data_IF_223860330235
#
_entry.id   IF_223860330235
#
_cell.length_a   1.000
_cell.length_b   1.000
_cell.length_c   1.000
_cell.angle_alpha   90.00
_cell.angle_beta   90.00
_cell.angle_gamma   90.00
#
_symmetry.space_group_name_H-M   'P 1'
#
loop_
_entity.id
_entity.type
_entity.pdbx_description
1 polymer ?
#
# COMPACT_ATOMS: atom_id res chain seq x y z
N UNK A 1 20.40 -29.79 5.98
CA UNK A 1 19.13 -29.04 5.03
C UNK A 1 19.54 -29.19 3.61
N UNK A 2 19.14 -29.85 2.38
CA UNK A 2 19.20 -30.01 0.80
C UNK A 2 18.94 -28.46 0.76
N UNK A 3 20.15 -27.93 0.05
CA UNK A 3 19.85 -26.88 -0.87
C UNK A 3 18.66 -27.35 -2.23
N UNK A 4 17.61 -27.19 -1.74
CA UNK A 4 16.11 -27.41 -2.96
C UNK A 4 17.16 -26.75 -4.19
N UNK A 5 17.14 -27.68 -5.34
CA UNK A 5 17.83 -26.89 -6.38
C UNK A 5 17.15 -25.61 -6.75
N UNK A 6 18.06 -24.62 -7.01
CA UNK A 6 17.72 -23.20 -7.33
C UNK A 6 16.51 -23.17 -8.36
N UNK A 7 16.75 -24.12 -9.33
CA UNK A 7 15.89 -24.31 -10.83
C UNK A 7 14.43 -24.71 -10.40
N UNK A 8 14.12 -25.97 -9.61
CA UNK A 8 13.32 -26.46 -8.90
C UNK A 8 12.32 -25.22 -8.28
N UNK A 9 12.64 -24.39 -7.48
CA UNK A 9 11.41 -23.16 -7.32
C UNK A 9 10.98 -22.52 -8.36
N UNK A 10 11.75 -21.80 -9.43
CA UNK A 10 11.74 -20.89 -10.44
C UNK A 10 10.77 -21.97 -11.15
N UNK A 11 10.92 -22.95 -11.70
CA UNK A 11 9.95 -23.73 -12.31
C UNK A 11 8.48 -24.33 -12.02
N UNK A 12 8.51 -23.83 -10.70
CA UNK A 12 7.16 -24.37 -10.19
C UNK A 12 6.16 -22.60 -9.94
N UNK A 13 7.53 -22.03 -9.31
CA UNK A 13 6.63 -20.60 -9.77
C UNK A 13 6.49 -20.21 -10.88
N UNK A 14 6.87 -20.23 -12.02
CA UNK A 14 6.40 -20.38 -13.54
C UNK A 14 5.66 -21.23 -13.55
N UNK A 15 5.26 -22.35 -13.32
CA UNK A 15 3.97 -23.19 -13.18
C UNK A 15 2.65 -22.51 -13.14
N UNK A 16 2.75 -21.50 -11.51
CA UNK A 16 1.74 -20.99 -11.06
C UNK A 16 1.29 -19.64 -12.23
N UNK A 17 2.27 -18.52 -12.26
CA UNK A 17 2.14 -16.89 -12.47
C UNK A 17 2.44 -17.18 -14.27
N UNK A 18 3.69 -18.00 -14.67
CA UNK A 18 3.76 -18.07 -15.92
C UNK A 18 5.16 -17.65 -15.99
N UNK A 19 6.17 -18.09 -17.16
CA UNK A 19 7.81 -17.55 -16.74
C UNK A 19 7.96 -16.30 -16.74
N UNK A 20 6.82 -15.46 -18.28
CA UNK A 20 7.00 -14.18 -18.50
C UNK A 20 6.91 -12.98 -17.16
N UNK A 21 6.17 -13.87 -16.06
CA UNK A 21 6.05 -12.88 -14.49
C UNK A 21 7.16 -13.05 -13.82
N UNK A 22 8.10 -13.96 -14.03
CA UNK A 22 9.79 -13.94 -12.93
C UNK A 22 10.88 -13.65 -13.54
N UNK A 23 11.33 -12.74 -12.39
CA UNK A 23 12.49 -12.13 -12.55
C UNK A 23 13.75 -12.81 -12.04
N UNK A 24 14.76 -13.45 -12.87
CA UNK A 24 16.06 -14.11 -12.50
C UNK A 24 16.97 -13.67 -12.68
N UNK A 25 17.53 -12.21 -13.62
CA UNK A 25 18.66 -12.18 -14.08
C UNK A 25 19.03 -11.05 -12.63
N UNK A 26 19.86 -11.11 -12.32
CA UNK A 26 21.21 -10.36 -11.60
C UNK A 26 20.73 -8.60 -11.38
N UNK A 27 20.49 -8.20 -12.21
CA UNK A 27 20.32 -6.61 -12.34
C UNK A 27 18.87 -6.12 -11.98
N UNK A 28 17.60 -7.68 -11.94
CA UNK A 28 16.26 -7.34 -11.81
C UNK A 28 16.54 -7.65 -10.44
N UNK A 29 17.24 -8.91 -9.78
CA UNK A 29 16.98 -9.27 -8.09
C UNK A 29 17.41 -7.87 -7.25
N UNK A 30 18.45 -7.44 -7.80
CA UNK A 30 19.20 -6.13 -7.12
C UNK A 30 17.88 -5.30 -7.02
N UNK A 31 18.06 -4.72 -8.02
CA UNK A 31 17.04 -3.60 -7.96
C UNK A 31 15.47 -4.02 -7.10
N UNK A 32 15.19 -5.20 -6.77
CA UNK A 32 14.23 -5.63 -6.51
C UNK A 32 14.32 -5.53 -5.15
N UNK A 33 15.51 -6.18 -4.55
CA UNK A 33 16.21 -6.13 -3.16
C UNK A 33 16.31 -4.51 -2.54
N UNK A 34 16.83 -3.77 -3.52
CA UNK A 34 16.73 -2.07 -2.85
C UNK A 34 15.73 -1.24 -2.43
N UNK A 35 15.75 -0.86 -1.58
CA UNK A 35 15.14 1.03 -1.26
C UNK A 35 15.28 1.93 -1.04
N UNK A 36 14.91 3.06 -0.79
CA UNK A 36 15.64 4.34 -1.45
C UNK A 36 16.71 4.29 0.25
N UNK A 37 16.56 3.70 0.60
CA UNK A 37 17.58 3.54 2.73
C UNK A 37 18.99 3.02 2.01
N UNK A 38 18.77 1.49 1.24
CA UNK A 38 19.97 0.97 0.78
C UNK A 38 19.25 -0.64 -0.05
N UNK A 39 20.09 -1.53 0.14
CA UNK A 39 20.56 -3.10 -0.28
C UNK A 39 20.22 -4.33 0.44
N UNK A 40 19.33 -4.54 0.89
CA UNK A 40 19.29 -5.76 1.47
C UNK A 40 20.15 -6.81 0.62
N UNK A 41 19.71 -7.87 1.12
CA UNK A 41 20.04 -9.56 0.86
C UNK A 41 19.44 -9.82 -0.59
N UNK A 42 20.36 -9.98 -1.20
CA UNK A 42 19.80 -10.39 -2.78
C UNK A 42 18.69 -11.27 -2.75
N UNK A 43 17.65 -11.06 -3.34
CA UNK A 43 16.42 -12.08 -3.24
C UNK A 43 16.66 -13.27 -4.05
N UNK A 44 16.12 -14.35 -4.45
CA UNK A 44 16.49 -15.75 -5.18
C UNK A 44 15.70 -15.47 -6.61
N UNK A 45 14.56 -14.86 -6.42
CA UNK A 45 13.54 -14.57 -7.56
C UNK A 45 13.02 -13.91 -7.43
N UNK A 46 12.01 -12.84 -8.14
CA UNK A 46 11.26 -11.96 -8.28
C UNK A 46 9.90 -12.48 -8.46
N UNK A 47 8.68 -12.87 -8.27
CA UNK A 47 7.35 -13.32 -9.06
C UNK A 47 6.15 -12.31 -9.11
N UNK A 48 6.07 -11.75 -10.11
CA UNK A 48 4.77 -10.76 -10.26
C UNK A 48 3.52 -11.47 -10.01
N UNK A 49 2.15 -11.21 -9.24
CA UNK A 49 1.37 -11.87 -9.24
C UNK A 49 0.52 -11.02 -9.59
N UNK A 50 -0.72 -11.25 -10.38
CA UNK A 50 -1.90 -10.99 -10.93
C UNK A 50 -3.71 -11.14 -10.44
N UNK A 51 -3.79 -11.98 -9.63
CA UNK A 51 -4.58 -12.15 -8.66
C UNK A 51 -4.87 -12.94 -7.29
N UNK A 52 -5.46 -12.64 -6.55
CA UNK A 52 -5.39 -13.87 -4.76
C UNK A 52 -4.95 -14.99 -5.29
N UNK A 53 -5.89 -15.34 -6.15
CA UNK A 53 -5.70 -17.28 -5.84
C UNK A 53 -3.87 -17.56 -6.66
N UNK A 54 -2.88 -16.77 -7.72
CA UNK A 54 -1.78 -16.60 -8.10
C UNK A 54 -0.88 -16.58 -6.30
N UNK A 55 -1.14 -14.96 -6.23
CA UNK A 55 -0.71 -14.98 -4.76
C UNK A 55 -0.60 -16.14 -3.28
N UNK A 56 -2.17 -16.51 -3.44
CA UNK A 56 -2.24 -17.83 -2.57
C UNK A 56 -1.20 -18.69 -2.63
N UNK A 57 -1.23 -19.39 -4.17
CA UNK A 57 -0.46 -20.80 -4.53
C UNK A 57 1.17 -20.16 -4.57
N UNK A 58 1.32 -18.85 -4.37
CA UNK A 58 2.87 -18.68 -4.48
C UNK A 58 3.58 -18.54 -2.88
N UNK A 59 2.52 -18.34 -2.20
CA UNK A 59 3.09 -17.78 -1.16
C UNK A 59 3.11 -19.42 0.25
N UNK A 60 1.62 -20.43 -0.56
CA UNK A 60 2.00 -21.65 0.07
C UNK A 60 3.32 -22.40 -0.35
N UNK A 61 3.36 -22.50 -1.68
CA UNK A 61 4.74 -22.79 -2.23
C UNK A 61 6.02 -22.59 -1.63
N UNK A 62 6.18 -20.72 -1.23
CA UNK A 62 7.27 -20.35 -0.21
C UNK A 62 7.51 -20.99 0.70
N UNK A 63 6.15 -21.04 1.64
CA UNK A 63 6.59 -21.74 2.83
C UNK A 63 6.70 -23.29 2.87
N UNK A 64 5.95 -24.39 2.02
CA UNK A 64 6.15 -26.13 2.00
C UNK A 64 8.39 -25.94 1.41
N UNK A 65 8.58 -24.66 1.02
CA UNK A 65 10.13 -25.35 0.63
C UNK A 65 10.94 -24.50 1.41
N UNK A 66 10.35 -23.67 2.17
CA UNK A 66 11.49 -23.01 3.18
C UNK A 66 11.56 -21.99 2.90
N UNK A 67 11.35 -21.01 2.06
CA UNK A 67 11.41 -20.14 1.39
C UNK A 67 10.89 -18.47 1.92
N UNK A 68 11.90 -17.44 2.51
CA UNK A 68 10.73 -16.21 3.38
C UNK A 68 10.32 -15.07 1.92
N UNK A 69 8.39 -15.35 2.04
CA UNK A 69 8.23 -14.34 0.68
C UNK A 69 8.02 -13.23 1.47
N UNK A 70 8.55 -12.01 0.40
CA UNK A 70 8.35 -10.77 0.71
C UNK A 70 7.63 -9.54 -0.36
N UNK A 71 6.64 -8.84 0.48
CA UNK A 71 5.67 -8.17 -0.56
C UNK A 71 6.16 -7.11 -1.03
N UNK A 72 6.26 -6.68 -2.38
CA UNK A 72 6.82 -5.58 -2.73
C UNK A 72 5.44 -4.74 -3.85
N UNK A 73 5.30 -3.29 -3.37
CA UNK A 73 4.62 -2.45 -4.00
C UNK A 73 5.16 -1.92 -5.14
N UNK A 74 5.49 -0.32 -4.87
CA UNK A 74 5.95 0.63 -5.91
C UNK A 74 7.35 1.13 -5.28
N UNK A 75 7.65 0.34 -4.28
CA UNK A 75 9.21 0.54 -4.16
C UNK A 75 9.63 1.73 -3.33
N UNK A 76 8.81 2.47 -3.09
CA UNK A 76 8.50 4.01 -2.55
C UNK A 76 8.85 4.37 -0.94
N UNK A 77 9.06 3.00 -0.22
CA UNK A 77 9.49 3.01 1.30
C UNK A 77 11.49 3.09 1.58
N UNK A 78 11.49 4.17 2.14
CA UNK A 78 12.85 4.19 2.97
C UNK A 78 12.69 3.25 4.16
N UNK A 79 12.34 2.65 5.11
CA UNK A 79 11.83 1.80 6.22
C UNK A 79 12.91 -0.10 6.02
N UNK A 80 13.37 -0.10 5.28
CA UNK A 80 13.78 -1.71 4.40
C UNK A 80 12.48 -2.35 5.23
N UNK A 81 11.49 -2.16 5.13
CA UNK A 81 10.48 -3.07 5.21
C UNK A 81 10.07 -3.81 3.91
N UNK A 82 10.78 -3.69 3.01
CA UNK A 82 10.44 -4.98 1.49
C UNK A 82 12.04 -5.16 1.17
N UNK A 83 12.93 -4.71 1.75
CA UNK A 83 14.07 -4.92 1.31
C UNK A 83 14.52 -7.01 2.25
N UNK A 84 14.97 -7.74 1.22
CA UNK A 84 15.56 -9.05 1.55
C UNK A 84 16.08 -8.90 2.68
N UNK A 85 16.38 -9.94 3.73
CA UNK A 85 17.13 -10.28 5.11
C UNK A 85 17.73 -11.06 4.95
N UNK A 86 17.09 -12.32 3.88
CA UNK A 86 18.40 -13.57 3.73
C UNK A 86 17.94 -13.42 2.07
N UNK A 87 18.94 -14.29 1.43
CA UNK A 87 19.20 -14.65 0.45
C UNK A 87 18.34 -15.87 -0.33
N UNK A 88 17.88 -16.93 0.68
CA UNK A 88 16.51 -17.81 0.69
C UNK A 88 15.29 -16.66 0.67
N UNK A 89 15.05 -16.14 -0.05
CA UNK A 89 13.93 -15.11 0.04
C UNK A 89 13.17 -15.07 -1.61
N UNK A 90 11.68 -14.80 -1.93
CA UNK A 90 10.83 -14.67 -2.74
C UNK A 90 10.62 -13.15 -2.73
N UNK A 91 10.85 -12.22 -3.40
CA UNK A 91 10.02 -11.04 -3.37
C UNK A 91 8.79 -11.30 -4.73
N UNK A 92 7.74 -10.93 -3.96
CA UNK A 92 6.49 -10.77 -4.57
C UNK A 92 6.14 -9.48 -5.23
N UNK A 93 6.00 -9.34 -6.10
CA UNK A 93 6.02 -7.77 -6.83
C UNK A 93 4.39 -7.90 -6.89
N UNK A 94 3.39 -7.28 -6.17
CA UNK A 94 2.11 -7.06 -6.07
C UNK A 94 1.32 -5.90 -7.00
N UNK A 95 2.33 -5.47 -7.87
CA UNK A 95 1.73 -4.63 -8.72
C UNK A 95 0.87 -4.80 -9.78
N UNK A 96 0.58 -6.40 -10.27
CA UNK A 96 -0.23 -6.90 -11.03
C UNK A 96 -1.73 -7.07 -10.36
N UNK A 97 -2.12 -7.17 -8.91
CA UNK A 97 -3.07 -7.20 -8.56
C UNK A 97 -3.29 -5.62 -8.08
N UNK A 98 -4.10 -4.74 -9.48
CA UNK A 98 -4.33 -3.94 -9.50
C UNK A 98 -5.72 -3.54 -10.07
N UNK A 99 -6.47 -3.94 -10.22
CA UNK A 99 -8.00 -4.19 -10.89
C UNK A 99 -8.98 -2.89 -9.77
N UNK A 100 -9.39 -2.23 -10.21
CA UNK A 100 -10.47 -1.93 -8.90
C UNK A 100 -11.92 -2.35 -9.57
N UNK A 101 -12.04 -3.71 -8.54
CA UNK A 101 -12.91 -4.30 -8.05
C UNK A 101 -14.44 -3.71 -8.41
N UNK A 102 -14.61 -3.16 -7.51
CA UNK A 102 -16.01 -1.93 -7.60
C UNK A 102 -15.61 -0.42 -6.87
N UNK A 103 -17.16 0.41 -7.47
CA UNK A 103 -16.92 1.82 -6.93
C UNK A 103 -18.14 1.81 -6.44
N UNK A 104 -18.84 1.75 -5.34
CA UNK A 104 -19.69 1.72 -4.86
C UNK A 104 -19.98 3.38 -4.33
N UNK A 105 -21.23 3.90 -4.74
CA UNK A 105 -21.27 5.22 -4.71
C UNK A 105 -23.14 5.19 -3.87
N UNK A 106 -23.52 4.91 -3.73
CA UNK A 106 -24.30 4.32 -2.87
C UNK A 106 -24.10 4.49 -1.33
N UNK A 107 -23.21 3.09 -0.66
CA UNK A 107 -22.64 2.83 0.19
C UNK A 107 -21.53 3.50 0.49
N UNK A 108 -21.10 3.91 -0.23
CA UNK A 108 -19.49 5.02 -0.02
C UNK A 108 -18.56 4.42 0.01
N UNK A 109 -18.03 3.22 -0.77
CA UNK A 109 -16.78 2.30 -0.36
C UNK A 109 -16.14 2.38 -2.10
N UNK A 110 -15.21 1.89 -2.06
CA UNK A 110 -14.26 1.23 -3.48
C UNK A 110 -13.55 0.12 -2.63
N UNK A 111 -13.65 -0.95 -3.56
CA UNK A 111 -12.77 -1.84 -3.42
C UNK A 111 -11.65 -2.01 -4.60
N UNK A 112 -10.27 -2.76 -4.36
CA UNK A 112 -9.27 -2.56 -5.14
C UNK A 112 -8.16 -2.65 -4.46
N UNK A 113 -7.31 -3.80 -6.22
CA UNK A 113 -6.22 -4.33 -5.28
C UNK A 113 -5.09 -3.93 -5.16
N UNK A 114 -4.55 -4.29 -4.08
CA UNK A 114 -3.53 -2.91 -3.15
C UNK A 114 -2.07 -3.07 -4.17
N UNK A 115 -2.10 -3.34 -5.22
CA UNK A 115 -1.02 -3.59 -6.07
C UNK A 115 -1.48 -1.79 -7.39
N UNK A 116 -2.75 -1.40 -7.21
CA UNK A 116 -3.06 -0.67 -7.95
C UNK A 116 -2.05 0.80 -6.88
N UNK A 117 -2.10 1.86 -8.11
CA UNK A 117 -1.38 3.05 -8.11
C UNK A 117 -2.35 3.88 -7.22
N UNK A 118 -1.98 4.72 -6.49
CA UNK A 118 -3.16 5.71 -6.20
C UNK A 118 -3.31 6.52 -6.67
N UNK A 119 -2.78 7.19 -8.00
CA UNK A 119 -3.77 7.67 -9.09
C UNK A 119 -4.18 7.05 -10.35
N UNK A 120 -4.15 6.10 -10.62
CA UNK A 120 -5.02 5.16 -10.99
C UNK A 120 -6.22 4.88 -10.47
N UNK A 121 -6.20 4.97 -9.19
CA UNK A 121 -6.90 4.63 -8.13
C UNK A 121 -8.08 6.61 -7.95
N UNK A 122 -7.41 7.27 -8.00
CA UNK A 122 -7.69 8.97 -7.96
C UNK A 122 -8.54 9.18 -9.31
N UNK A 123 -7.75 9.08 -9.92
CA UNK A 123 -8.48 9.43 -11.84
C UNK A 123 -9.07 8.60 -11.63
N UNK A 124 -9.40 7.21 -11.15
CA UNK A 124 -11.21 6.97 -11.77
C UNK A 124 -12.08 7.44 -10.60
N UNK A 125 -11.69 7.15 -9.92
CA UNK A 125 -12.82 7.77 -8.85
C UNK A 125 -12.93 9.37 -8.84
N UNK A 126 -12.51 10.40 -9.01
CA UNK A 126 -12.62 11.68 -9.98
C UNK A 126 -13.59 11.65 -11.02
N UNK A 127 -13.26 10.87 -12.08
CA UNK A 127 -14.34 10.60 -13.07
C UNK A 127 -15.42 10.63 -12.76
N UNK A 128 -16.12 9.63 -11.45
CA UNK A 128 -17.33 9.77 -11.00
C UNK A 128 -17.88 10.09 -9.67
N UNK A 129 -16.55 11.64 -9.73
CA UNK A 129 -17.00 12.65 -8.57
C UNK A 129 -16.98 12.40 -7.23
N UNK A 130 -15.90 11.44 -7.12
CA UNK A 130 -15.72 10.73 -5.29
C UNK A 130 -14.30 10.80 -5.48
N UNK A 131 -13.80 10.44 -3.82
CA UNK A 131 -12.47 10.23 -3.94
C UNK A 131 -12.23 9.75 -2.58
N UNK A 132 -11.39 9.09 -1.73
CA UNK A 132 -11.01 8.49 -0.72
C UNK A 132 -10.35 9.74 0.09
N UNK A 133 -10.77 9.98 1.87
CA UNK A 133 -10.17 10.50 2.94
C UNK A 133 -8.79 10.87 2.51
N UNK A 134 -7.99 9.94 2.67
CA UNK A 134 -6.72 9.92 2.30
C UNK A 134 -6.84 9.93 0.88
N UNK A 135 -6.02 10.55 0.28
CA UNK A 135 -5.72 10.23 -1.30
C UNK A 135 -4.48 10.00 -1.76
N UNK A 136 -3.76 9.49 -0.98
CA UNK A 136 -2.40 9.42 -1.61
C UNK A 136 -1.03 9.71 -1.23
N UNK A 137 -0.05 9.16 -1.52
CA UNK A 137 1.64 10.37 -0.76
C UNK A 137 1.80 10.79 -2.06
N UNK A 138 2.92 12.04 -1.86
CA UNK A 138 3.64 12.59 -3.38
C UNK A 138 4.08 11.73 -4.41
N UNK A 139 4.32 10.34 -3.96
CA UNK A 139 4.58 9.60 -4.76
C UNK A 139 3.82 8.36 -5.77
N UNK A 140 2.87 9.35 -5.46
CA UNK A 140 1.14 8.63 -5.45
C UNK A 140 1.28 7.77 -7.16
N UNK A 141 2.22 8.37 -7.61
CA UNK A 141 2.46 7.69 -9.20
C UNK A 141 2.59 6.35 -9.68
N UNK A 142 2.90 5.80 -8.71
CA UNK A 142 4.05 4.70 -8.54
C UNK A 142 3.88 3.75 -7.49
N UNK A 143 3.34 4.81 -5.98
CA UNK A 143 2.94 4.02 -4.91
C UNK A 143 1.46 3.30 -5.25
N UNK A 144 1.72 2.30 -4.60
CA UNK A 144 0.32 1.35 -4.43
C UNK A 144 -0.23 1.56 -3.41
N UNK A 145 -1.63 0.88 -3.31
CA UNK A 145 -2.21 1.26 -2.18
C UNK A 145 -1.91 0.35 -1.09
N UNK A 146 -1.71 -0.84 -1.45
CA UNK A 146 -1.12 -2.16 -0.37
C UNK A 146 -0.07 -1.87 0.17
N UNK A 147 1.02 -0.85 -0.32
CA UNK A 147 2.39 0.11 -0.15
C UNK A 147 1.66 0.86 1.09
N UNK A 148 0.75 1.77 0.67
CA UNK A 148 0.39 2.58 1.50
C UNK A 148 0.08 2.49 3.01
N UNK A 149 -0.61 1.22 2.58
CA UNK A 149 -1.67 0.56 3.81
C UNK A 149 0.00 0.12 4.96
N UNK A 150 0.50 -0.94 4.19
CA UNK A 150 1.39 -1.42 5.27
C UNK A 150 2.48 -1.03 5.58
N UNK A 151 2.87 0.36 5.14
CA UNK A 151 3.54 1.58 6.10
C UNK A 151 2.99 2.47 6.86
N UNK A 152 1.56 2.44 6.95
CA UNK A 152 0.74 3.47 7.71
C UNK A 152 1.25 4.86 6.88
N UNK A 153 0.74 5.52 5.82
CA UNK A 153 0.92 5.85 5.20
C UNK A 153 0.48 7.80 5.94
N UNK A 154 0.97 8.48 6.15
CA UNK A 154 0.47 10.22 6.45
C UNK A 154 0.68 10.96 5.57
N UNK A 155 -0.31 11.28 4.61
CA UNK A 155 0.55 12.30 3.38
C UNK A 155 -1.22 13.16 3.62
N UNK A 156 -1.64 13.17 2.02
CA UNK A 156 -2.67 13.84 1.19
C UNK A 156 -3.98 13.48 1.82
N UNK A 157 -4.43 14.46 2.79
CA UNK A 157 -5.48 14.18 3.10
C UNK A 157 -5.41 14.34 4.95
N UNK A 158 -4.55 13.67 5.14
CA UNK A 158 -4.02 13.30 6.78
C UNK A 158 -4.75 14.25 7.95
N UNK A 159 -4.54 15.39 7.79
CA UNK A 159 -4.75 16.72 8.04
C UNK A 159 -6.11 16.55 8.95
N UNK A 160 -7.50 16.69 7.90
CA UNK A 160 -8.89 16.39 7.71
C UNK A 160 -9.08 14.93 8.39
N UNK A 161 -8.66 13.79 8.06
CA UNK A 161 -9.14 12.90 7.91
C UNK A 161 -8.50 11.74 8.08
N UNK A 162 -6.77 11.83 9.15
CA UNK A 162 -6.11 11.03 9.23
C UNK A 162 -5.61 10.54 8.44
N UNK A 163 -4.73 9.49 8.96
CA UNK A 163 -3.73 8.65 7.61
C UNK A 163 -4.52 7.50 7.12
N UNK A 164 -3.69 6.98 6.46
CA UNK A 164 -4.42 6.10 5.03
C UNK A 164 -5.56 4.69 5.94
N UNK A 165 -4.97 4.38 7.32
CA UNK A 165 -5.75 3.46 8.04
C UNK A 165 -7.10 3.84 8.22
N UNK A 166 -7.70 5.14 8.33
CA UNK A 166 -8.95 5.63 8.76
C UNK A 166 -9.70 5.89 7.66
N UNK A 167 -9.18 5.58 6.11
CA UNK A 167 -10.22 5.05 5.26
C UNK A 167 -10.08 3.63 5.05
N UNK A 168 -9.60 2.84 5.89
CA UNK A 168 -9.78 1.09 5.76
C UNK A 168 -11.68 0.71 5.68
N UNK A 169 -11.77 -0.34 5.47
CA UNK A 169 -13.20 -0.60 6.21
C UNK A 169 -13.04 -1.97 6.14
N UNK A 170 -12.52 -2.33 5.28
CA UNK A 170 -12.06 -4.48 5.36
C UNK A 170 -11.00 -4.66 4.38
N UNK A 171 -10.12 -5.83 4.11
CA UNK A 171 -8.81 -6.05 3.31
C UNK A 171 -8.98 -7.23 3.28
N UNK A 172 -9.31 -8.02 2.39
CA UNK A 172 -8.72 -9.20 1.47
C UNK A 172 -7.34 -9.51 2.11
N UNK A 173 -6.67 -10.51 2.64
CA UNK A 173 -5.08 -11.20 2.90
C UNK A 173 -4.99 -12.61 2.93
N UNK A 174 -3.30 -12.33 2.42
CA UNK A 174 -3.32 -14.20 2.03
C UNK A 174 -1.92 -14.13 3.00
N UNK A 175 -2.14 -15.07 3.88
CA UNK A 175 -1.52 -15.68 4.96
C UNK A 175 -0.13 -16.17 4.42
N UNK A 176 0.67 -16.07 5.17
CA UNK A 176 1.68 -16.71 4.92
C UNK A 176 1.85 -18.58 4.30
N UNK A 177 1.10 -19.13 4.69
CA UNK A 177 0.29 -20.52 4.43
C UNK A 177 -0.30 -20.62 3.09
N UNK A 178 -0.57 -19.80 2.35
CA UNK A 178 -1.58 -18.98 1.36
C UNK A 178 -2.72 -19.29 1.25
N UNK A 179 -3.48 -19.33 3.27
CA UNK A 179 -4.48 -19.11 3.40
C UNK A 179 -5.35 -17.83 2.87
N UNK A 180 -6.24 -17.52 2.33
CA UNK A 180 -6.95 -16.33 2.43
C UNK A 180 -7.83 -15.76 3.36
N UNK A 181 -7.95 -14.78 3.94
CA UNK A 181 -8.80 -14.15 5.20
C UNK A 181 -9.25 -12.77 4.56
N UNK A 182 -10.66 -12.70 5.21
CA UNK A 182 -10.90 -11.65 4.58
C UNK A 182 -11.60 -10.16 6.50
N UNK A 183 -11.18 -9.39 6.86
CA UNK A 183 -11.46 -8.94 7.77
C UNK A 183 -12.51 -7.84 7.64
N UNK A 184 -13.13 -7.66 8.68
CA UNK A 184 -14.48 -6.65 9.29
C UNK A 184 -15.47 -7.07 8.53
N UNK A 185 -16.60 -6.37 8.42
CA UNK A 185 -17.81 -6.76 8.02
C UNK A 185 -18.06 -8.02 6.52
N UNK A 186 -16.82 -8.01 5.76
CA UNK A 186 -16.35 -8.89 4.46
C UNK A 186 -16.32 -10.20 5.10
N UNK A 187 -15.77 -10.12 5.95
CA UNK A 187 -15.55 -11.53 7.14
C UNK A 187 -16.85 -12.75 7.26
N UNK A 188 -17.93 -12.56 7.32
CA UNK A 188 -19.07 -12.57 7.15
C UNK A 188 -19.89 -12.91 6.22
N UNK A 189 -19.99 -14.19 5.94
CA UNK A 189 -20.86 -14.42 4.58
C UNK A 189 -21.98 -13.54 4.23
N UNK A 190 -22.33 -12.98 2.86
CA UNK A 190 -23.29 -12.25 2.63
C UNK A 190 -23.57 -11.01 2.85
N UNK A 191 -22.38 -10.36 3.33
CA UNK A 191 -22.72 -9.03 3.67
C UNK A 191 -22.14 -7.85 3.39
N UNK A 192 -22.04 -6.92 3.38
CA UNK A 192 -21.39 -5.91 2.51
C UNK A 192 -20.21 -5.45 3.48
N UNK A 193 -18.66 -5.29 2.75
CA UNK A 193 -17.54 -4.44 3.30
C UNK A 193 -17.61 -3.34 3.51
N UNK A 194 -18.30 -2.96 3.92
CA UNK A 194 -18.20 -1.29 4.84
C UNK A 194 -18.26 -1.32 6.19
N UNK A 195 -18.50 -2.02 7.24
CA UNK A 195 -18.17 -2.05 8.37
C UNK A 195 -16.81 -2.10 9.10
N UNK A 196 -16.03 -1.56 9.66
CA UNK A 196 -14.76 -1.96 9.84
C UNK A 196 -14.60 -2.81 11.21
N UNK A 197 -14.90 -2.63 12.12
CA UNK A 197 -15.18 -3.02 13.40
C UNK A 197 -16.61 -3.95 13.72
N UNK A 198 -16.33 -5.32 12.80
CA UNK A 198 -17.40 -6.38 13.10
C UNK A 198 -16.39 -7.37 13.94
N UNK A 199 -16.82 -7.71 15.44
CA UNK A 199 -16.08 -7.84 16.65
C UNK A 199 -14.79 -7.36 16.50
N UNK A 200 -13.71 -7.67 16.88
CA UNK A 200 -11.99 -7.47 17.30
C UNK A 200 -11.55 -6.63 16.08
N UNK A 201 -11.00 -5.66 15.64
CA UNK A 201 -9.99 -5.21 15.07
C UNK A 201 -9.18 -5.92 14.20
N UNK A 202 -9.78 -6.72 13.50
CA UNK A 202 -9.14 -7.76 12.91
C UNK A 202 -8.12 -6.78 11.58
N UNK A 203 -8.85 -5.92 10.93
CA UNK A 203 -8.62 -5.11 9.63
C UNK A 203 -7.22 -4.45 10.46
N UNK A 204 -7.15 -3.86 11.78
CA UNK A 204 -5.81 -3.17 12.26
C UNK A 204 -4.74 -3.68 12.50
N UNK A 205 -5.12 -4.79 12.04
CA UNK A 205 -4.01 -5.70 12.54
C UNK A 205 -2.82 -6.23 11.02
N UNK A 206 -3.26 -5.53 10.69
CA UNK A 206 -2.59 -5.53 8.58
C UNK A 206 -2.29 -4.81 8.44
N UNK A 207 -2.37 -3.43 9.31
CA UNK A 207 -2.61 -1.93 9.08
C UNK A 207 -1.12 -1.46 9.64
N UNK A 208 -0.12 -1.06 8.63
CA UNK A 208 1.07 -0.48 9.34
C UNK A 208 2.08 -1.56 9.92
N UNK A 209 1.77 -2.56 8.77
CA UNK A 209 2.17 -4.34 9.43
C UNK A 209 3.75 -4.22 8.73
N UNK A 210 4.24 -3.52 8.03
CA UNK A 210 4.99 -3.30 7.01
C UNK A 210 5.23 -4.61 6.04
N UNK A 211 3.68 -5.39 5.96
CA UNK A 211 3.77 -6.56 4.98
C UNK A 211 4.01 -7.88 6.08
N UNK A 212 4.66 -7.33 7.27
CA UNK A 212 5.14 -8.90 7.98
C UNK A 212 3.89 -9.72 8.51
N UNK A 213 2.48 -9.23 8.13
CA UNK A 213 1.92 -10.21 9.11
C UNK A 213 0.90 -10.72 8.52
N UNK A 214 1.01 -10.42 6.80
CA UNK A 214 -0.06 -10.89 5.97
C UNK A 214 0.36 -10.27 4.86
N UNK A 215 -0.16 -10.32 3.42
CA UNK A 215 0.06 -9.99 2.10
C UNK A 215 -1.48 -9.60 1.82
N UNK A 216 -1.94 -8.41 1.34
CA UNK A 216 -2.70 -7.66 1.15
C UNK A 216 -3.30 -7.81 -0.23
N UNK A 217 -3.81 -8.56 -0.52
CA UNK A 217 -4.36 -8.17 -1.96
C UNK A 217 -5.52 -7.77 -2.19
N UNK A 218 -6.65 -7.25 -1.88
CA UNK A 218 -8.18 -6.30 -2.23
C UNK A 218 -7.94 -5.42 -0.68
N UNK A 219 -8.15 -4.34 -0.75
CA UNK A 219 -8.49 -2.93 -0.04
C UNK A 219 -9.99 -2.54 0.00
N UNK A 220 -11.01 -2.49 0.89
CA UNK A 220 -11.92 -2.02 0.78
C UNK A 220 -11.77 -0.23 1.64
N UNK A 221 -11.69 0.70 1.01
CA UNK A 221 -11.56 1.90 1.17
C UNK A 221 -12.78 2.71 1.10
N UNK A 222 -13.07 3.53 1.95
CA UNK A 222 -14.15 4.74 2.02
C UNK A 222 -14.12 6.03 1.12
N UNK A 223 -15.34 5.90 0.12
CA UNK A 223 -15.54 7.43 -0.49
C UNK A 223 -15.87 8.42 0.42
N UNK A 224 -15.66 9.74 -0.42
CA UNK A 224 -16.19 10.98 -0.07
C UNK A 224 -16.60 11.28 -1.37
N UNK A 225 -17.47 12.86 -1.44
CA UNK A 225 -17.74 13.26 -2.20
C UNK A 225 -16.48 14.01 -2.96
N UNK A 226 -16.41 14.39 -4.19
CA UNK A 226 -15.29 15.32 -4.88
C UNK A 226 -15.79 17.10 -4.04
N UNK A 227 -14.62 17.35 -3.85
CA UNK A 227 -14.99 18.92 -3.04
C UNK A 227 -15.43 19.52 -4.57
N UNK A 228 -16.60 20.29 -4.30
CA UNK A 228 -16.82 21.68 -5.13
C UNK A 228 -15.83 22.61 -5.87
N UNK A 229 -15.04 22.85 -4.79
CA UNK A 229 -13.72 24.04 -4.97
C UNK A 229 -12.71 23.03 -4.39
N UNK A 230 -11.72 23.66 -4.98
CA UNK A 230 -10.19 23.44 -4.09
C UNK A 230 -9.26 25.11 -4.03
N UNK A 231 -9.00 25.02 -3.07
CA UNK A 231 -7.75 26.62 -2.86
C UNK A 231 -6.42 26.00 -2.21
N UNK A 232 -5.67 26.43 -2.97
CA UNK A 232 -4.31 25.88 -2.37
C UNK A 232 -3.60 27.68 -2.28
N UNK A 233 -2.79 27.47 -0.92
CA UNK A 233 -2.31 28.48 -0.53
C UNK A 233 -0.08 28.16 -0.04
N UNK A 234 0.53 29.15 -0.20
CA UNK A 234 2.08 28.74 0.37
C UNK A 234 2.12 29.84 0.84
N UNK A 235 2.91 29.79 2.01
CA UNK A 235 3.43 30.30 2.71
C UNK A 235 4.91 30.74 3.53
N UNK A 236 5.22 31.51 3.41
CA UNK A 236 6.85 31.64 3.79
C UNK A 236 7.44 32.35 5.13
N UNK A 237 7.94 31.41 6.52
CA UNK A 237 8.40 32.07 7.38
C UNK A 237 9.67 32.27 7.64
N UNK A 238 9.94 34.06 8.20
CA UNK A 238 11.73 33.75 8.85
C UNK A 238 12.17 32.99 9.63
N UNK A 239 11.33 32.29 10.56
CA UNK A 239 11.73 31.24 11.38
C UNK A 239 10.83 30.12 11.37
N UNK A 240 11.49 28.88 12.11
CA UNK A 240 10.87 27.62 11.97
C UNK A 240 9.68 27.50 13.21
N UNK A 241 10.00 28.41 13.97
CA UNK A 241 8.88 28.62 15.61
C UNK A 241 7.64 29.11 15.03
N UNK A 242 7.23 30.49 14.04
CA UNK A 242 6.16 30.53 13.67
C UNK A 242 5.74 30.07 12.55
N UNK A 243 6.68 29.54 12.02
CA UNK A 243 6.19 28.56 10.74
C UNK A 243 5.44 27.13 11.26
N UNK A 244 5.65 26.19 12.55
CA UNK A 244 5.31 25.37 13.42
C UNK A 244 4.06 25.93 14.35
N UNK A 245 3.99 27.03 14.91
CA UNK A 245 2.62 27.95 15.38
C UNK A 245 1.81 27.94 14.26
N UNK A 246 1.85 28.84 13.15
CA UNK A 246 0.91 28.65 11.90
C UNK A 246 0.09 26.89 11.47
N UNK A 247 1.59 26.13 11.44
CA UNK A 247 0.87 24.99 11.17
C UNK A 247 0.15 24.52 12.23
N UNK A 248 0.09 24.43 13.59
CA UNK A 248 -0.71 23.77 14.53
C UNK A 248 -1.58 24.68 14.68
N UNK A 249 -2.21 25.80 14.30
CA UNK A 249 -3.49 26.78 14.38
C UNK A 249 -4.20 26.04 13.20
N UNK A 250 -3.20 26.42 11.83
CA UNK A 250 -4.37 25.73 10.72
C UNK A 250 -5.11 24.51 11.14
N UNK A 251 -4.32 23.23 11.65
CA UNK A 251 -4.71 22.16 11.73
C UNK A 251 -5.75 22.03 12.92
N UNK A 252 -5.67 22.98 14.24
CA UNK A 252 -6.52 22.62 15.25
C UNK A 252 -7.97 23.38 14.55
N UNK A 253 -7.54 24.10 13.41
CA UNK A 253 -8.97 25.09 13.39
C UNK A 253 -9.75 24.47 11.90
N UNK A 254 -9.20 23.22 12.00
CA UNK A 254 -9.90 22.11 10.71
C UNK A 254 -9.98 23.16 9.25
N UNK A 255 -9.07 23.74 8.95
CA UNK A 255 -9.40 24.66 7.48
C UNK A 255 -8.28 23.80 6.08
N UNK A 256 -8.14 22.80 6.73
CA UNK A 256 -7.15 22.04 5.38
C UNK A 256 -7.29 20.61 5.10
N UNK A 257 -7.93 20.58 4.33
CA UNK A 257 -7.42 18.70 4.63
C UNK A 257 -5.97 18.32 4.50
N UNK A 258 -5.13 19.01 3.71
CA UNK A 258 -3.68 18.40 3.80
C UNK A 258 -3.16 20.38 3.87
N UNK A 259 -2.16 19.86 5.34
CA UNK A 259 -0.96 21.21 5.70
C UNK A 259 0.36 20.72 5.92
N UNK A 260 1.25 21.18 5.64
CA UNK A 260 2.38 20.66 5.76
C UNK A 260 3.49 21.53 5.90
N UNK A 261 4.42 21.65 6.36
CA UNK A 261 5.81 22.04 6.81
C UNK A 261 6.91 21.32 5.67
N UNK A 262 8.01 21.96 4.55
CA UNK A 262 8.99 21.96 4.40
C UNK A 262 10.09 23.03 4.80
N UNK A 263 11.25 22.63 5.03
CA UNK A 263 12.52 23.81 5.40
C UNK A 263 13.42 23.44 4.04
N UNK A 264 13.69 24.39 3.12
CA UNK A 264 14.85 24.25 2.06
C UNK A 264 15.39 25.45 2.89
N UNK A 265 16.72 24.90 2.26
CA UNK A 265 18.38 26.44 2.91
C UNK A 265 18.19 27.21 2.92
N UNK A 266 16.42 27.55 2.22
CA UNK A 266 16.90 29.25 2.32
C UNK A 266 15.46 29.79 2.22
N UNK A 267 14.34 28.55 2.71
CA UNK A 267 13.02 28.72 3.12
C UNK A 267 12.15 28.02 3.83
N UNK A 268 11.67 28.56 4.91
CA UNK A 268 10.52 27.52 5.13
C UNK A 268 8.85 27.85 4.52
N UNK A 269 8.44 27.21 3.96
CA UNK A 269 7.43 26.91 2.86
C UNK A 269 6.12 26.04 3.55
N UNK A 270 4.72 26.70 3.58
CA UNK A 270 3.66 25.74 3.99
C UNK A 270 3.00 25.74 2.73
N UNK A 271 2.39 24.37 3.09
CA UNK A 271 1.53 24.07 1.75
C UNK A 271 0.13 24.03 2.43
N UNK A 272 -1.21 24.56 2.16
CA UNK A 272 -2.30 24.48 2.07
C UNK A 272 -3.23 24.07 1.38
N UNK A 273 -3.74 22.61 1.50
CA UNK A 273 -4.50 22.30 0.52
C UNK A 273 -5.90 21.98 0.96
N UNK A 274 -6.78 22.24 -0.13
CA UNK A 274 -8.46 21.62 0.64
C UNK A 274 -9.37 21.70 -0.47
#
# INVERSE_FOLDING_TARGET
MSIVDNKEIETKLAAIVGADSIIEDDAGRTFFSTDLAGQGATTRAVVRVSSTDELSRVLALCAALDYVAIPRGGGFSYTGGYTPVVENSITVDMRGIDQIVEINTEDMYVRVGCGCTWRNLYEALKAKGYRTPYYGPMSGYNATVGGALSQGSFFLGSTEYGTVMESVLSLEVVLANGDVIHTGSDSAAGTLPFYRNYGPDLTGLFLADTGALGFKSIATLKLIKWPAHQAYGSFSFDDGQAALAALSDIGRAGLAAEVRANSCLRANYFNVFK
#
